data_IF_920347598819
#
_entry.id   IF_920347598819
#
_cell.length_a   1.000
_cell.length_b   1.000
_cell.length_c   1.000
_cell.angle_alpha   90.00
_cell.angle_beta   90.00
_cell.angle_gamma   90.00
#
_symmetry.space_group_name_H-M   'P 1'
#
loop_
_entity.id
_entity.type
_entity.pdbx_description
1 polymer ?
#
# COMPACT_ATOMS: atom_id res chain seq x y z
N UNK A 1 -23.44 -15.38 12.22
CA UNK A 1 -21.86 -16.18 12.73
C UNK A 1 -20.66 -15.36 12.08
N UNK A 2 -20.10 -14.41 13.42
CA UNK A 2 -18.69 -13.88 13.17
C UNK A 2 -18.00 -14.83 13.24
N UNK A 3 -17.16 -14.32 12.11
CA UNK A 3 -15.59 -15.31 11.81
C UNK A 3 -14.92 -15.61 12.80
N UNK A 4 -13.94 -16.88 13.22
CA UNK A 4 -13.16 -17.07 14.12
C UNK A 4 -11.90 -16.41 14.02
N UNK A 5 -11.75 -14.76 13.17
CA UNK A 5 -10.33 -14.18 12.86
C UNK A 5 -9.93 -14.02 14.65
N UNK A 6 -8.67 -14.07 14.38
CA UNK A 6 -7.84 -13.91 15.77
C UNK A 6 -6.38 -12.83 14.92
N UNK A 7 -6.38 -12.67 16.02
CA UNK A 7 -4.71 -11.53 15.80
C UNK A 7 -3.82 -11.88 16.49
N UNK A 8 -2.34 -12.57 15.81
CA UNK A 8 -1.99 -13.53 16.49
C UNK A 8 -0.48 -12.46 16.43
N UNK A 9 0.75 -12.27 17.42
CA UNK A 9 1.28 -11.51 18.17
C UNK A 9 1.33 -10.54 19.24
N UNK A 10 2.45 -10.02 19.82
CA UNK A 10 2.11 -9.05 20.72
C UNK A 10 1.47 -7.52 20.17
N UNK A 11 0.94 -7.18 20.97
CA UNK A 11 0.00 -5.68 20.85
C UNK A 11 1.37 -4.69 20.64
N UNK A 12 2.80 -4.69 20.78
CA UNK A 12 3.82 -4.10 20.53
C UNK A 12 4.63 -4.71 19.40
N UNK A 13 3.94 -5.84 18.77
CA UNK A 13 4.78 -5.82 17.49
C UNK A 13 4.35 -5.05 16.38
N UNK A 14 5.28 -4.66 15.40
CA UNK A 14 5.21 -3.77 14.34
C UNK A 14 3.83 -4.24 13.26
N UNK A 15 4.71 -5.51 12.82
CA UNK A 15 3.53 -6.62 12.12
C UNK A 15 2.64 -7.49 13.18
N UNK A 16 1.59 -7.77 12.90
CA UNK A 16 1.07 -9.12 13.82
C UNK A 16 0.66 -9.73 12.59
N UNK A 17 -0.23 -11.03 12.69
CA UNK A 17 -0.57 -11.84 11.79
C UNK A 17 -2.09 -12.06 12.29
N UNK A 18 -2.86 -11.54 11.45
CA UNK A 18 -4.68 -11.49 10.94
C UNK A 18 -4.42 -13.21 10.34
N UNK A 19 -5.34 -13.81 11.54
CA UNK A 19 -5.62 -15.75 10.70
C UNK A 19 -7.61 -15.29 11.53
N UNK A 20 -7.93 -16.60 10.24
CA UNK A 20 -9.11 -17.08 10.24
C UNK A 20 -9.16 -18.59 10.69
N UNK A 21 -9.66 -19.12 12.00
CA UNK A 21 -9.27 -20.75 12.24
C UNK A 21 -9.65 -21.37 11.65
N UNK A 22 -10.76 -20.98 11.02
CA UNK A 22 -12.03 -22.23 10.52
C UNK A 22 -11.06 -22.32 8.78
N UNK A 23 -11.02 -21.81 8.28
CA UNK A 23 -10.54 -21.42 6.98
C UNK A 23 -9.41 -22.04 6.29
N UNK A 24 -8.36 -21.27 7.53
CA UNK A 24 -6.63 -21.37 7.17
C UNK A 24 -6.07 -20.37 6.10
N UNK A 25 -7.24 -19.30 6.01
CA UNK A 25 -6.77 -17.71 6.26
C UNK A 25 -6.08 -17.19 6.66
N UNK A 26 -4.75 -16.60 6.45
CA UNK A 26 -4.45 -15.31 7.29
C UNK A 26 -3.30 -14.47 6.45
N UNK A 27 -3.36 -13.24 6.77
CA UNK A 27 -2.12 -12.57 6.39
C UNK A 27 -1.77 -11.14 7.32
N UNK A 28 -0.14 -11.46 7.44
CA UNK A 28 0.41 -10.19 8.07
C UNK A 28 -0.19 -8.61 7.97
N UNK A 29 -0.30 -8.21 9.19
CA UNK A 29 -0.73 -6.61 8.85
C UNK A 29 0.58 -6.05 9.81
N UNK A 30 0.92 -5.15 8.43
CA UNK A 30 2.20 -4.22 9.51
C UNK A 30 1.24 -2.85 9.84
N UNK A 31 2.45 -2.06 10.89
CA UNK A 31 1.59 -0.46 11.67
C UNK A 31 1.16 -0.95 12.86
N UNK A 32 1.74 -1.65 13.65
CA UNK A 32 1.26 -2.28 15.00
C UNK A 32 -0.52 -2.05 15.48
N UNK A 33 -1.07 -3.31 14.34
CA UNK A 33 -2.07 -3.54 14.20
C UNK A 33 -3.17 -3.93 15.64
N UNK A 34 -4.49 -3.43 15.76
CA UNK A 34 -5.50 -3.81 16.52
C UNK A 34 -6.76 -3.79 16.40
N UNK A 35 -7.45 -5.09 16.74
CA UNK A 35 -8.64 -4.96 16.99
C UNK A 35 -9.54 -4.38 16.96
N UNK A 36 -10.70 -3.94 16.60
CA UNK A 36 -11.64 -2.57 16.64
C UNK A 36 -13.01 -3.65 17.07
N UNK A 37 -13.25 -3.09 17.80
CA UNK A 37 -14.76 -3.49 18.53
C UNK A 37 -15.78 -3.51 16.84
N UNK A 38 -16.50 -4.02 16.65
CA UNK A 38 -17.41 -3.31 15.14
C UNK A 38 -18.23 -2.87 15.62
N UNK A 39 -18.05 -1.39 15.70
CA UNK A 39 -18.81 -0.14 15.68
C UNK A 39 -20.00 0.10 14.87
N UNK A 40 -21.06 -0.56 15.97
CA UNK A 40 -22.52 0.02 15.44
C UNK A 40 -23.21 -1.25 14.11
N UNK A 41 -23.34 -2.67 14.79
CA UNK A 41 -24.15 -3.46 13.94
C UNK A 41 -24.73 -3.63 12.31
N UNK A 42 -23.34 -3.14 11.89
CA UNK A 42 -23.21 -3.11 10.25
C UNK A 42 -23.01 -4.18 10.11
N UNK A 43 -23.76 -5.33 9.29
CA UNK A 43 -23.40 -6.60 8.92
C UNK A 43 -21.96 -6.71 7.55
N UNK A 44 -21.07 -5.50 8.01
CA UNK A 44 -20.24 -5.42 6.73
C UNK A 44 -19.23 -6.22 6.82
N UNK A 45 -18.72 -6.48 8.18
CA UNK A 45 -17.32 -7.14 8.29
C UNK A 45 -17.77 -8.24 9.81
N UNK A 46 -16.65 -9.18 9.75
CA UNK A 46 -16.31 -10.21 10.80
C UNK A 46 -15.65 -9.71 11.40
N UNK A 47 -14.48 -9.00 10.77
CA UNK A 47 -13.77 -8.33 12.27
C UNK A 47 -13.07 -7.24 11.30
N UNK A 48 -12.94 -6.01 12.29
CA UNK A 48 -11.66 -4.85 11.88
C UNK A 48 -10.80 -4.68 12.47
N UNK A 49 -9.82 -4.58 11.60
CA UNK A 49 -8.22 -4.00 11.91
C UNK A 49 -8.09 -2.49 11.90
N UNK A 50 -7.46 -1.88 13.09
CA UNK A 50 -6.91 -0.57 12.43
C UNK A 50 -5.16 -0.57 12.98
N UNK A 51 -4.80 0.53 12.07
CA UNK A 51 -3.49 0.59 11.73
C UNK A 51 -3.15 1.70 12.59
N UNK A 52 -1.96 1.59 13.61
CA UNK A 52 -2.12 2.88 14.86
C UNK A 52 -0.94 3.56 13.99
N UNK A 53 0.24 3.33 13.05
CA UNK A 53 1.57 3.80 12.41
C UNK A 53 0.64 4.84 11.81
N UNK A 54 -0.19 4.06 10.91
CA UNK A 54 -0.92 4.92 9.71
C UNK A 54 -2.31 4.72 10.10
N UNK A 55 -3.24 5.87 9.96
CA UNK A 55 -4.68 6.11 9.44
C UNK A 55 -5.22 5.09 8.62
N UNK A 56 -5.33 3.96 8.34
CA UNK A 56 -5.55 3.16 7.90
C UNK A 56 -6.88 2.21 8.92
N UNK A 57 -7.36 1.15 8.05
CA UNK A 57 -8.28 0.43 8.67
C UNK A 57 -8.77 -0.88 7.68
N UNK A 58 -8.45 -2.07 8.06
CA UNK A 58 -8.46 -3.08 7.30
C UNK A 58 -9.61 -4.10 7.94
N UNK A 59 -11.17 -4.16 6.49
CA UNK A 59 -12.05 -4.96 7.13
C UNK A 59 -12.05 -6.23 6.19
N UNK A 60 -12.40 -7.44 6.84
CA UNK A 60 -12.24 -8.89 6.61
C UNK A 60 -13.62 -9.37 6.88
N UNK A 61 -14.04 -10.26 5.55
CA UNK A 61 -15.68 -10.73 5.86
C UNK A 61 -15.21 -11.90 5.08
N UNK A 62 -16.08 -13.25 5.33
CA UNK A 62 -15.68 -14.69 4.77
C UNK A 62 -17.32 -14.92 4.25
N UNK A 63 -17.45 -14.96 3.51
CA UNK A 63 -19.18 -15.85 2.64
C UNK A 63 -18.57 -16.99 2.32
N UNK A 64 -19.59 -18.07 2.68
CA UNK A 64 -19.64 -19.61 1.97
C UNK A 64 -20.84 -19.49 0.93
N UNK A 65 -21.23 -19.50 -0.13
CA UNK A 65 -21.94 -19.57 -1.26
C UNK A 65 -22.21 -21.32 -1.60
N UNK A 66 -23.48 -21.07 -1.54
CA UNK A 66 -23.53 -22.73 -2.09
C UNK A 66 -23.60 -22.28 -3.93
N UNK A 67 -22.66 -22.25 -4.83
CA UNK A 67 -22.65 -21.92 -6.02
C UNK A 67 -21.44 -22.47 -6.63
N UNK A 68 -21.92 -23.29 -8.26
CA UNK A 68 -20.55 -23.59 -8.93
C UNK A 68 -20.36 -22.79 -10.28
N UNK A 69 -20.78 -21.31 -9.96
CA UNK A 69 -20.10 -20.48 -10.40
C UNK A 69 -18.62 -20.49 -11.18
N UNK A 70 -18.68 -20.02 -12.21
CA UNK A 70 -17.01 -19.99 -12.47
C UNK A 70 -16.53 -18.83 -11.64
N UNK A 71 -15.32 -19.59 -10.35
CA UNK A 71 -14.78 -18.34 -9.76
C UNK A 71 -14.53 -17.25 -10.00
N UNK A 72 -13.82 -17.09 -11.52
CA UNK A 72 -13.67 -15.46 -11.55
C UNK A 72 -14.55 -14.53 -12.04
N UNK A 73 -15.41 -14.79 -12.54
CA UNK A 73 -16.66 -14.24 -12.57
C UNK A 73 -17.36 -13.78 -11.87
N UNK A 74 -17.27 -15.33 -10.79
CA UNK A 74 -18.27 -14.48 -9.65
C UNK A 74 -16.84 -13.78 -8.50
N UNK A 75 -16.06 -13.77 -8.73
CA UNK A 75 -15.17 -12.44 -7.90
C UNK A 75 -15.36 -11.15 -8.70
N UNK A 76 -15.85 -11.11 -9.73
CA UNK A 76 -16.12 -9.63 -10.28
C UNK A 76 -17.14 -9.50 -10.26
N UNK A 77 -18.12 -10.18 -10.16
CA UNK A 77 -19.68 -9.80 -9.92
C UNK A 77 -19.98 -9.34 -8.80
N UNK A 78 -19.23 -10.15 -7.47
CA UNK A 78 -19.28 -9.58 -6.20
C UNK A 78 -18.37 -8.22 -5.61
N UNK A 79 -17.24 -7.83 -6.26
CA UNK A 79 -16.57 -6.83 -6.49
C UNK A 79 -17.65 -5.32 -6.92
N UNK A 80 -17.83 -6.05 -8.00
CA UNK A 80 -19.07 -5.29 -8.74
C UNK A 80 -20.52 -4.87 -7.52
N UNK A 81 -20.74 -5.70 -7.10
CA UNK A 81 -22.19 -5.41 -6.44
C UNK A 81 -21.63 -4.87 -4.76
N UNK A 82 -20.33 -4.95 -4.25
CA UNK A 82 -20.00 -4.66 -3.22
C UNK A 82 -19.42 -3.08 -3.47
N UNK A 83 -18.44 -2.84 -4.45
CA UNK A 83 -18.28 -1.51 -4.77
C UNK A 83 -19.31 -0.56 -5.23
N UNK A 84 -19.90 -0.90 -6.68
CA UNK A 84 -20.99 -0.11 -7.05
C UNK A 84 -22.31 0.41 -5.84
N UNK A 85 -22.07 -0.41 -4.81
CA UNK A 85 -23.46 0.25 -3.27
C UNK A 85 -22.60 1.59 -2.15
N UNK A 86 -21.44 1.35 -2.91
CA UNK A 86 -20.90 2.30 -1.52
C UNK A 86 -19.06 3.50 -2.64
N UNK A 87 -18.90 2.99 -3.43
CA UNK A 87 -18.52 4.21 -4.38
C UNK A 87 -19.36 5.47 -4.87
N UNK A 88 -18.68 6.90 -4.50
CA UNK A 88 -19.15 7.95 -5.04
C UNK A 88 -18.90 7.94 -6.70
N UNK A 89 -18.28 7.45 -7.18
CA UNK A 89 -18.20 7.37 -8.82
C UNK A 89 -18.04 5.68 -9.11
N UNK A 90 -18.32 5.78 -10.72
CA UNK A 90 -18.56 3.94 -10.95
C UNK A 90 -16.80 3.33 -10.68
N UNK A 91 -16.68 2.50 -10.37
CA UNK A 91 -15.18 1.89 -9.45
C UNK A 91 -15.20 1.23 -10.85
N UNK A 92 -13.84 1.32 -10.81
CA UNK A 92 -12.67 0.50 -12.37
C UNK A 92 -12.45 -1.03 -11.34
N UNK A 93 -12.81 -2.05 -11.80
CA UNK A 93 -12.41 -3.53 -11.34
C UNK A 93 -11.69 -4.07 -12.15
N UNK A 94 -10.73 -4.64 -11.51
CA UNK A 94 -9.40 -5.31 -12.42
C UNK A 94 -9.54 -6.73 -11.48
N UNK A 95 -9.24 -7.64 -12.83
CA UNK A 95 -8.77 -8.99 -12.15
C UNK A 95 -7.68 -8.95 -10.85
N UNK A 96 -7.30 -9.76 -10.06
CA UNK A 96 -6.22 -10.16 -9.49
C UNK A 96 -5.24 -10.98 -10.05
N UNK A 97 -3.91 -10.37 -10.57
CA UNK A 97 -3.06 -11.60 -11.13
C UNK A 97 -2.87 -12.56 -10.69
N UNK A 98 -2.84 -13.89 -11.30
CA UNK A 98 -2.58 -15.47 -10.71
C UNK A 98 -1.20 -15.12 -9.50
N UNK A 99 -0.41 -14.57 -10.52
CA UNK A 99 0.97 -14.40 -9.33
C UNK A 99 0.37 -13.88 -7.68
N UNK A 100 -0.38 -12.85 -8.15
CA UNK A 100 -0.65 -12.58 -6.37
C UNK A 100 -1.71 -13.16 -5.83
N UNK A 101 -2.22 -14.29 -6.74
CA UNK A 101 -3.15 -15.54 -5.80
C UNK A 101 -3.06 -15.97 -5.05
N UNK A 102 -3.19 -16.49 -3.14
CA UNK A 102 -2.78 -17.03 -2.62
C UNK A 102 -3.03 -18.46 -3.25
N UNK A 103 -2.01 -19.71 -2.88
CA UNK A 103 -2.54 -20.93 -3.49
C UNK A 103 -3.79 -22.05 -3.12
N UNK A 104 -4.67 -22.03 -3.69
CA UNK A 104 -6.03 -22.63 -3.68
C UNK A 104 -7.17 -21.88 -4.14
N UNK A 105 -6.67 -19.97 -4.10
CA UNK A 105 -7.70 -19.68 -4.78
C UNK A 105 -7.90 -19.58 -6.40
N UNK A 106 -9.13 -19.51 -6.98
CA UNK A 106 -9.02 -19.76 -8.15
C UNK A 106 -9.64 -18.71 -9.06
N UNK A 107 -10.22 -17.73 -8.12
CA UNK A 107 -10.61 -16.61 -8.97
C UNK A 107 -10.43 -15.04 -7.86
N UNK A 108 -9.68 -14.41 -8.64
CA UNK A 108 -9.91 -12.56 -7.29
C UNK A 108 -10.23 -11.48 -8.55
N UNK A 109 -10.71 -10.50 -8.19
CA UNK A 109 -10.73 -9.03 -8.15
C UNK A 109 -10.70 -7.88 -7.37
N UNK A 110 -10.15 -6.92 -7.90
CA UNK A 110 -9.86 -5.84 -7.02
C UNK A 110 -10.67 -4.63 -7.43
N UNK A 111 -10.87 -3.91 -6.95
CA UNK A 111 -11.14 -1.79 -6.93
C UNK A 111 -10.76 -1.45 -6.26
N UNK A 112 -10.44 -0.04 -6.07
CA UNK A 112 -10.06 1.33 -5.34
C UNK A 112 -11.18 1.90 -5.88
N UNK A 113 -11.52 3.09 -4.76
CA UNK A 113 -12.72 4.24 -5.32
C UNK A 113 -12.64 5.28 -3.89
N UNK A 114 -13.27 6.18 -4.02
CA UNK A 114 -13.84 6.76 -2.93
C UNK A 114 -15.26 6.68 -2.96
N UNK A 115 -15.18 6.50 -1.42
CA UNK A 115 -16.42 6.04 -1.03
C UNK A 115 -17.76 7.40 -1.12
N UNK A 116 -18.77 6.66 -1.08
CA UNK A 116 -19.85 8.09 -1.12
C UNK A 116 -20.00 8.89 -0.25
N UNK A 117 -20.51 8.53 0.90
CA UNK A 117 -20.61 8.83 2.58
C UNK A 117 -19.22 8.80 2.71
N UNK A 118 -18.92 9.83 3.93
CA UNK A 118 -19.45 11.33 3.65
C UNK A 118 -18.79 12.19 2.60
N UNK A 119 -20.00 12.67 1.43
CA UNK A 119 -19.55 12.92 0.18
C UNK A 119 -18.09 14.21 0.55
N UNK A 120 -18.29 15.04 1.45
CA UNK A 120 -17.04 16.20 1.74
C UNK A 120 -15.72 15.28 2.11
N UNK A 121 -15.92 13.53 2.20
CA UNK A 121 -15.05 13.33 3.41
C UNK A 121 -13.71 11.94 1.65
N UNK A 122 -12.53 12.40 1.60
CA UNK A 122 -11.81 12.12 0.62
C UNK A 122 -11.17 11.59 1.56
N UNK A 123 -11.93 10.12 1.93
CA UNK A 123 -12.11 8.66 2.33
C UNK A 123 -11.94 7.57 1.06
N UNK A 124 -10.87 7.09 0.56
CA UNK A 124 -10.80 5.76 -0.12
C UNK A 124 -11.06 4.24 0.60
N UNK A 125 -11.55 3.50 -0.49
CA UNK A 125 -12.11 2.07 0.09
C UNK A 125 -10.79 1.64 -1.04
N UNK A 126 -10.15 0.43 -0.82
CA UNK A 126 -9.25 -0.55 -1.50
C UNK A 126 -10.01 -2.09 -1.08
N UNK A 127 -10.87 -2.10 -2.30
CA UNK A 127 -11.50 -3.35 -2.13
C UNK A 127 -10.55 -4.97 -2.63
N UNK A 128 -10.43 -5.65 -1.83
CA UNK A 128 -9.62 -6.66 -2.54
C UNK A 128 -10.78 -7.95 -2.37
N UNK A 129 -10.72 -8.83 -3.41
CA UNK A 129 -11.92 -9.94 -3.13
C UNK A 129 -11.19 -11.59 -3.43
N UNK A 130 -11.46 -12.37 -2.94
CA UNK A 130 -10.51 -13.80 -3.57
C UNK A 130 -11.96 -15.21 -2.92
N UNK A 131 -11.61 -15.84 -4.51
CA UNK A 131 -12.68 -17.10 -4.02
C UNK A 131 -12.14 -18.27 -4.26
N UNK A 132 -11.94 -19.05 -3.58
CA UNK A 132 -11.85 -20.33 -3.10
C UNK A 132 -12.82 -21.37 -3.45
N UNK A 133 -12.49 -22.75 -4.15
CA UNK A 133 -13.41 -23.34 -4.08
C UNK A 133 -13.77 -23.79 -2.95
N UNK A 134 -14.78 -24.88 -3.05
CA UNK A 134 -14.99 -25.84 -1.51
C UNK A 134 -15.63 -26.96 -1.71
N UNK A 135 -15.93 -28.58 -1.33
CA UNK A 135 -16.35 -29.84 -1.88
C UNK A 135 -17.95 -29.23 -1.95
N UNK A 136 -18.64 -27.88 -1.33
CA UNK A 136 -20.17 -27.78 -1.02
C UNK A 136 -20.15 -26.38 -1.82
N UNK A 137 -19.34 -25.55 -2.49
CA UNK A 137 -19.59 -24.27 -3.11
C UNK A 137 -18.01 -23.64 -3.56
N UNK A 138 -18.66 -22.65 -3.12
CA UNK A 138 -17.23 -21.60 -2.64
C UNK A 138 -17.42 -20.14 -1.48
N UNK A 139 -15.86 -20.23 -1.21
CA UNK A 139 -15.33 -19.17 0.02
C UNK A 139 -14.92 -18.05 -0.51
N UNK A 140 -15.61 -16.91 -0.20
CA UNK A 140 -15.68 -15.33 -0.56
C UNK A 140 -14.96 -14.94 0.50
N UNK A 141 -13.53 -14.21 0.35
CA UNK A 141 -12.88 -13.73 1.17
C UNK A 141 -12.97 -11.71 0.99
N UNK A 142 -13.45 -11.04 1.48
CA UNK A 142 -13.60 -9.68 0.98
C UNK A 142 -12.60 -9.31 2.08
N UNK A 143 -11.23 -8.44 1.68
CA UNK A 143 -10.46 -7.55 2.22
C UNK A 143 -10.88 -6.24 1.90
N UNK A 144 -10.92 -5.17 3.20
CA UNK A 144 -11.31 -3.77 2.71
C UNK A 144 -10.13 -3.23 2.83
N UNK A 145 -9.27 -2.05 2.81
CA UNK A 145 -8.95 -1.03 3.01
C UNK A 145 -9.43 0.15 3.21
N UNK A 146 -9.75 1.09 3.82
CA UNK A 146 -10.02 2.66 4.06
C UNK A 146 -9.00 3.44 4.56
N UNK A 147 -8.96 4.39 3.79
CA UNK A 147 -8.05 5.72 4.20
C UNK A 147 -8.45 6.74 3.56
N UNK A 148 -7.92 7.59 4.42
CA UNK A 148 -8.07 9.03 3.93
C UNK A 148 -6.83 9.87 2.99
N UNK A 149 -7.10 10.05 1.93
CA UNK A 149 -6.29 10.96 1.16
C UNK A 149 -5.26 12.24 1.65
N UNK A 150 -6.12 12.91 2.76
CA UNK A 150 -5.54 13.64 3.48
C UNK A 150 -4.29 13.36 4.63
N UNK A 151 -4.41 11.79 5.37
CA UNK A 151 -3.67 11.37 6.08
C UNK A 151 -2.33 10.34 5.72
N UNK A 152 -3.12 9.59 4.47
CA UNK A 152 -1.69 8.58 3.88
C UNK A 152 -1.80 9.40 2.11
N UNK A 153 -0.27 9.74 1.73
CA UNK A 153 -0.34 10.13 0.66
C UNK A 153 -0.02 8.95 -0.32
N UNK A 154 -0.01 8.86 -1.46
CA UNK A 154 0.12 7.89 -2.93
C UNK A 154 1.40 6.93 -2.35
N UNK A 155 2.49 7.76 -2.17
CA UNK A 155 3.51 6.77 -1.84
C UNK A 155 3.45 6.17 -1.07
N UNK A 156 2.94 6.46 0.81
CA UNK A 156 2.76 5.84 1.74
C UNK A 156 1.54 4.69 1.76
N UNK A 157 0.70 4.72 0.51
CA UNK A 157 -0.35 3.91 0.31
C UNK A 157 0.25 2.66 -0.40
N UNK A 158 1.14 3.30 -1.64
CA UNK A 158 1.45 2.16 -2.39
C UNK A 158 2.54 1.46 -1.54
N UNK A 159 3.20 1.85 -0.52
CA UNK A 159 4.39 0.94 0.26
C UNK A 159 3.49 -0.18 1.56
N UNK A 160 2.42 0.77 2.07
CA UNK A 160 1.34 -0.15 2.60
C UNK A 160 1.03 -0.87 2.10
N UNK A 161 0.18 -1.13 0.86
CA UNK A 161 -0.63 -1.61 -0.44
C UNK A 161 0.50 -3.13 -0.50
N UNK A 162 1.87 -2.77 -0.57
CA UNK A 162 2.86 -4.02 -1.28
C UNK A 162 3.10 -4.35 -0.18
N UNK A 163 3.04 -4.53 0.78
CA UNK A 163 3.30 -5.04 2.15
C UNK A 163 2.60 -6.01 2.38
N UNK A 164 1.45 -5.70 2.00
CA UNK A 164 0.35 -6.86 2.15
C UNK A 164 0.00 -8.00 1.16
N UNK A 165 -0.48 -6.68 -0.01
CA UNK A 165 -0.81 -7.55 -1.25
C UNK A 165 -0.49 -9.01 -1.65
N UNK A 166 1.02 -9.47 -1.78
CA UNK A 166 1.27 -10.73 -1.75
C UNK A 166 1.51 -11.60 -0.43
N UNK A 167 1.47 -11.32 0.59
CA UNK A 167 1.00 -11.70 1.60
C UNK A 167 0.18 -12.57 2.33
N UNK A 168 -1.25 -12.93 1.49
CA UNK A 168 -2.38 -13.35 1.97
C UNK A 168 -1.74 -15.05 1.88
N UNK A 169 -2.15 -15.69 2.47
CA UNK A 169 -2.25 -17.36 2.57
C UNK A 169 -3.36 -17.64 2.99
N UNK A 170 -4.24 -18.83 1.92
CA UNK A 170 -4.81 -19.65 2.27
C UNK A 170 -4.46 -20.86 2.52
N UNK A 171 -4.04 -21.78 3.61
CA UNK A 171 -4.33 -23.30 3.52
C UNK A 171 -4.85 -23.73 4.95
N UNK A 172 -5.86 -24.07 5.07
CA UNK A 172 -6.39 -24.90 6.15
C UNK A 172 -5.69 -26.69 6.62
N UNK A 173 -4.73 -27.00 6.08
CA UNK A 173 -3.96 -27.54 6.78
C UNK A 173 -2.67 -27.63 7.24
N UNK A 174 -1.79 -26.33 6.53
CA UNK A 174 -0.61 -25.87 7.15
C UNK A 174 -1.65 -24.05 7.56
N UNK A 175 -1.83 -23.63 8.08
CA UNK A 175 -2.35 -22.17 8.38
C UNK A 175 -1.03 -21.98 9.26
N UNK A 176 -0.89 -20.47 8.84
CA UNK A 176 0.54 -19.59 9.36
C UNK A 176 0.18 -19.69 10.81
N UNK A 177 1.17 -19.37 11.68
CA UNK A 177 1.30 -19.68 13.58
C UNK A 177 2.09 -18.27 13.37
N UNK A 178 2.92 -17.28 12.60
CA UNK A 178 3.39 -16.72 13.16
C UNK A 178 3.65 -15.25 11.67
N UNK A 179 3.72 -14.08 11.82
CA UNK A 179 3.37 -12.96 10.53
C UNK A 179 5.16 -13.43 10.20
N UNK A 180 5.09 -13.59 8.60
CA UNK A 180 6.40 -13.35 8.28
C UNK A 180 7.45 -12.12 8.54
N UNK A 181 8.56 -12.28 8.30
CA UNK A 181 9.84 -10.78 8.18
C UNK A 181 8.99 -10.04 6.81
N UNK A 182 7.93 -8.76 6.53
CA UNK A 182 7.92 -7.88 5.69
C UNK A 182 8.86 -6.80 5.25
N UNK A 183 9.71 -6.47 6.16
CA UNK A 183 10.55 -5.43 6.35
C UNK A 183 12.09 -5.27 5.50
N UNK A 184 12.60 -5.62 4.56
CA UNK A 184 14.29 -5.59 5.29
C UNK A 184 15.14 -4.35 5.53
N UNK A 185 16.13 -4.72 5.74
CA UNK A 185 17.15 -3.09 6.72
C UNK A 185 17.25 -2.93 5.28
N UNK A 186 16.94 -1.12 5.49
CA UNK A 186 16.75 -0.27 4.73
C UNK A 186 17.74 0.91 5.65
N UNK A 187 18.98 1.70 4.81
CA UNK A 187 19.88 2.73 4.70
C UNK A 187 19.05 4.51 4.57
N UNK A 188 17.91 4.68 3.99
CA UNK A 188 17.25 5.42 3.53
C UNK A 188 15.77 5.27 4.62
N UNK A 189 15.04 3.91 4.61
CA UNK A 189 13.72 4.15 5.13
C UNK A 189 13.88 3.37 6.41
N UNK A 190 12.87 4.04 7.16
CA UNK A 190 12.72 3.46 8.21
C UNK A 190 12.12 2.00 8.33
N UNK A 191 12.42 0.40 8.83
CA UNK A 191 11.56 -0.86 7.88
C UNK A 191 10.06 -0.90 9.23
N UNK A 192 9.08 0.12 8.93
CA UNK A 192 8.24 -0.02 9.30
C UNK A 192 6.60 0.63 8.25
N UNK A 193 5.25 0.21 8.49
CA UNK A 193 4.32 0.65 7.54
C UNK A 193 4.17 2.44 7.12
N UNK A 194 4.81 3.55 8.04
CA UNK A 194 4.83 4.55 8.16
C UNK A 194 6.11 5.18 7.03
N UNK A 195 6.73 4.41 5.99
CA UNK A 195 7.63 4.71 5.41
C UNK A 195 8.45 6.49 5.74
N UNK A 196 8.76 6.43 7.13
CA UNK A 196 9.81 7.55 7.72
C UNK A 196 10.93 7.22 6.88
N UNK A 197 11.56 8.29 6.73
CA UNK A 197 12.75 8.34 6.02
C UNK A 197 14.18 7.73 7.49
N UNK A 198 15.17 8.00 7.95
CA UNK A 198 16.51 7.52 8.37
C UNK A 198 17.09 9.28 8.49
N UNK A 199 17.57 9.11 9.84
CA UNK A 199 18.01 10.61 10.28
C UNK A 199 19.23 11.19 9.11
N UNK A 200 20.08 9.67 8.93
CA UNK A 200 20.98 10.66 7.47
C UNK A 200 19.83 10.66 6.10
N UNK A 201 19.36 10.15 6.09
CA UNK A 201 18.16 10.49 4.87
C UNK A 201 17.47 11.37 5.14
N UNK A 202 16.91 12.01 5.93
CA UNK A 202 16.67 13.36 6.21
C UNK A 202 17.91 14.34 5.82
N UNK A 203 18.98 13.99 6.60
CA UNK A 203 20.03 15.38 6.25
C UNK A 203 20.03 15.11 5.46
N UNK A 204 20.15 13.83 4.06
CA UNK A 204 20.38 14.15 2.11
C UNK A 204 18.87 14.55 1.70
N UNK A 205 17.62 14.77 2.22
CA UNK A 205 16.64 15.11 1.54
C UNK A 205 16.79 16.86 2.00
N UNK A 206 17.07 17.06 2.98
CA UNK A 206 17.71 18.74 3.04
C UNK A 206 18.77 18.92 2.28
N UNK A 207 19.73 18.37 1.81
CA UNK A 207 21.04 18.67 1.29
C UNK A 207 20.07 18.82 -0.41
N UNK A 208 19.54 17.43 -0.82
CA UNK A 208 18.87 17.70 -2.18
C UNK A 208 18.24 18.70 -2.37
N UNK A 209 16.76 19.60 -1.31
CA UNK A 209 16.48 21.01 -1.64
C UNK A 209 16.95 21.94 -1.83
N UNK A 210 18.17 22.17 -0.91
CA UNK A 210 19.47 23.17 -1.56
C UNK A 210 19.71 23.10 -2.84
N UNK A 211 20.09 22.42 -3.33
CA UNK A 211 20.42 22.48 -4.44
C UNK A 211 19.80 21.65 -5.26
N UNK A 212 18.87 21.31 -5.75
CA UNK A 212 17.66 20.98 -7.12
C UNK A 212 18.02 22.67 -7.50
N UNK A 213 17.47 24.05 -6.84
CA UNK A 213 17.40 24.88 -7.40
C UNK A 213 16.34 25.26 -7.76
N UNK A 214 15.94 26.14 -8.41
CA UNK A 214 14.62 26.51 -9.06
C UNK A 214 14.08 25.77 -10.03
N UNK A 215 13.24 25.61 -10.46
CA UNK A 215 12.25 24.63 -10.95
C UNK A 215 11.26 25.54 -11.79
N UNK A 216 10.31 25.01 -12.94
CA UNK A 216 9.13 26.21 -13.08
C UNK A 216 7.97 24.51 -13.01
N UNK A 217 6.90 24.96 -12.78
CA UNK A 217 5.98 24.09 -12.37
C UNK A 217 5.67 23.34 -13.29
N UNK A 218 6.14 23.49 -14.46
CA UNK A 218 5.64 22.31 -15.08
C UNK A 218 6.83 21.35 -15.28
N UNK A 219 7.91 21.64 -14.77
CA UNK A 219 9.22 21.09 -14.46
C UNK A 219 9.04 20.28 -13.15
N UNK A 220 8.30 20.30 -12.29
CA UNK A 220 7.95 20.41 -10.97
C UNK A 220 7.20 18.82 -10.96
N UNK A 221 6.08 18.88 -11.67
CA UNK A 221 5.14 18.28 -12.17
C UNK A 221 5.73 17.06 -12.69
N UNK A 222 6.41 17.12 -13.94
CA UNK A 222 6.74 15.97 -14.80
C UNK A 222 7.68 14.94 -14.00
N UNK A 223 8.78 15.69 -12.58
CA UNK A 223 9.68 15.20 -12.11
C UNK A 223 8.53 15.06 -10.67
N UNK A 224 7.60 15.43 -10.08
CA UNK A 224 7.46 14.23 -8.95
C UNK A 224 6.30 13.44 -9.73
N UNK A 225 5.93 13.22 -10.66
CA UNK A 225 4.96 12.43 -11.17
C UNK A 225 5.83 11.33 -11.61
N UNK A 226 7.04 11.22 -12.14
CA UNK A 226 8.02 10.49 -12.50
C UNK A 226 8.39 9.89 -10.82
N UNK A 227 8.96 10.45 -10.43
CA UNK A 227 9.24 9.96 -8.84
C UNK A 227 7.55 9.48 -7.93
N UNK A 228 6.47 9.88 -8.14
CA UNK A 228 5.41 8.75 -8.08
C UNK A 228 5.13 7.53 -9.05
N UNK A 229 5.53 7.47 -9.77
CA UNK A 229 5.17 6.17 -10.52
C UNK A 229 6.25 5.32 -10.28
N UNK A 230 7.27 5.45 -10.06
CA UNK A 230 8.45 4.70 -9.04
C UNK A 230 8.45 4.23 -7.73
N UNK A 231 7.47 5.22 -7.22
CA UNK A 231 7.29 4.62 -6.13
C UNK A 231 5.83 3.53 -5.82
N UNK A 232 4.97 3.56 -6.78
CA UNK A 232 3.85 3.15 -7.05
C UNK A 232 4.20 1.88 -7.44
N UNK A 233 5.20 1.06 -8.00
CA UNK A 233 5.16 -0.52 -8.44
C UNK A 233 4.92 -1.06 -7.48
N UNK A 234 4.47 -2.34 -7.96
CA UNK A 234 3.65 -3.45 -7.29
C UNK A 234 4.89 -4.29 -6.36
N UNK A 235 6.03 -4.12 -6.81
CA UNK A 235 6.91 -4.52 -5.46
C UNK A 235 6.78 -4.65 -4.24
N UNK A 236 6.90 -5.82 -3.75
CA UNK A 236 6.76 -6.12 -2.15
C UNK A 236 8.21 -5.53 -1.30
N UNK A 237 8.41 -5.12 -0.62
CA UNK A 237 9.28 -4.18 0.38
C UNK A 237 10.79 -4.93 0.09
N UNK A 238 10.75 -6.02 0.33
CA UNK A 238 12.06 -6.84 -0.02
C UNK A 238 12.81 -7.17 -1.23
N UNK A 239 11.42 -6.95 -2.23
CA UNK A 239 12.28 -6.87 -3.90
C UNK A 239 13.16 -6.29 -3.72
N UNK A 240 14.55 -7.65 -4.49
CA UNK A 240 15.74 -7.38 -4.82
C UNK A 240 15.72 -6.28 -6.33
N UNK A 241 16.36 -5.15 -6.45
CA UNK A 241 16.21 -4.60 -7.06
C UNK A 241 16.90 -4.76 -8.34
N UNK A 242 16.67 -5.00 -9.63
CA UNK A 242 18.06 -5.16 -10.36
C UNK A 242 18.60 -4.17 -10.66
N UNK A 243 20.20 -4.02 -11.61
CA UNK A 243 20.57 -2.77 -11.72
C UNK A 243 20.04 -2.03 -12.83
N UNK A 244 19.37 -3.08 -13.77
CA UNK A 244 18.78 -2.42 -15.04
C UNK A 244 17.18 -0.97 -14.42
N UNK A 245 17.20 -2.08 -13.57
CA UNK A 245 15.54 -0.95 -12.63
C UNK A 245 15.99 0.71 -12.61
N UNK A 246 17.39 0.28 -11.65
CA UNK A 246 18.26 1.65 -11.26
C UNK A 246 18.68 2.48 -12.78
N UNK A 247 19.67 1.78 -13.79
CA UNK A 247 19.84 2.52 -14.82
C UNK A 247 18.42 3.47 -15.65
N UNK A 248 17.62 2.20 -15.32
CA UNK A 248 16.02 3.02 -16.03
C UNK A 248 15.77 4.06 -15.43
N UNK A 249 15.48 4.25 -14.33
CA UNK A 249 15.28 5.70 -13.55
C UNK A 249 15.93 6.56 -13.65
N UNK A 250 17.66 6.54 -13.55
CA UNK A 250 18.50 7.53 -13.72
C UNK A 250 18.14 7.71 -14.78
N UNK A 251 18.15 7.16 -16.34
CA UNK A 251 17.63 7.98 -17.47
C UNK A 251 16.33 8.32 -17.67
N UNK A 252 15.79 8.05 -16.56
CA UNK A 252 14.08 9.21 -16.60
C UNK A 252 14.02 10.45 -16.50
N UNK A 253 14.58 10.44 -14.93
CA UNK A 253 15.05 11.33 -14.08
C UNK A 253 15.85 12.74 -14.95
N UNK A 254 16.89 12.35 -15.62
CA UNK A 254 18.06 12.81 -16.49
C UNK A 254 17.37 13.60 -17.29
N UNK A 255 16.04 12.78 -18.04
CA UNK A 255 15.82 13.30 -19.65
C UNK A 255 14.14 14.50 -18.77
N UNK A 256 13.88 14.81 -17.97
CA UNK A 256 12.90 15.58 -17.53
C UNK A 256 13.05 16.49 -16.71
N UNK A 257 14.52 17.24 -16.56
CA UNK A 257 14.97 18.69 -15.41
C UNK A 257 15.74 19.26 -16.13
N UNK A 258 16.53 20.28 -15.70
CA UNK A 258 17.66 21.14 -15.81
C UNK A 258 18.83 19.90 -15.11
N UNK A 259 19.95 19.91 -15.55
CA UNK A 259 21.24 18.95 -15.04
C UNK A 259 21.31 18.90 -13.70
N UNK A 260 21.27 20.54 -13.23
CA UNK A 260 21.56 20.42 -11.83
C UNK A 260 20.27 19.80 -10.84
N UNK A 261 19.22 19.70 -10.91
CA UNK A 261 18.32 19.27 -10.17
C UNK A 261 18.15 17.74 -10.25
N UNK A 262 18.12 17.26 -11.67
CA UNK A 262 18.94 15.55 -11.43
C UNK A 262 20.26 15.11 -10.93
N UNK A 263 21.05 15.99 -10.99
CA UNK A 263 22.24 15.72 -10.33
C UNK A 263 21.81 15.51 -8.90
N UNK A 264 21.28 16.27 -7.95
CA UNK A 264 20.75 16.19 -7.04
C UNK A 264 19.69 15.53 -6.61
N UNK A 265 18.90 14.82 -7.52
CA UNK A 265 17.82 13.67 -7.25
C UNK A 265 18.55 11.96 -7.24
N UNK A 266 19.55 12.44 -8.26
CA UNK A 266 20.31 10.50 -8.65
C UNK A 266 21.39 10.39 -7.25
N UNK A 267 21.77 11.38 -6.82
CA UNK A 267 22.33 11.15 -5.49
C UNK A 267 21.74 9.81 -4.54
N UNK A 268 22.35 9.07 -4.17
CA UNK A 268 22.02 8.06 -3.26
C UNK A 268 21.32 7.02 -3.95
N UNK A 269 21.07 7.28 -5.66
CA UNK A 269 20.03 6.11 -6.47
C UNK A 269 20.80 4.56 -6.15
N UNK A 270 21.96 5.07 -6.76
CA UNK A 270 22.61 3.39 -6.61
C UNK A 270 22.68 2.73 -5.50
N UNK A 271 22.41 3.29 -4.67
CA UNK A 271 22.52 2.65 -3.08
C UNK A 271 21.16 1.76 -3.11
N UNK A 272 20.09 2.20 -3.35
CA UNK A 272 19.29 1.32 -3.21
C UNK A 272 19.26 -0.35 -3.73
N UNK A 273 18.57 -1.08 -2.92
CA UNK A 273 19.03 -2.24 -3.10
C UNK A 273 17.59 -3.22 -2.88
N UNK A 274 16.58 -2.28 -2.46
CA UNK A 274 15.58 -3.06 -2.31
C UNK A 274 14.29 -2.13 -2.60
N UNK A 275 13.13 -2.19 -2.74
CA UNK A 275 11.73 -2.00 -3.62
C UNK A 275 11.73 -0.70 -2.00
N UNK A 276 11.72 -1.05 -1.12
CA UNK A 276 11.72 -0.45 0.43
C UNK A 276 12.53 1.05 0.30
N UNK A 277 14.13 0.68 -0.39
CA UNK A 277 14.85 1.88 -0.27
C UNK A 277 14.32 2.69 -1.90
N UNK A 278 14.04 2.00 -2.78
CA UNK A 278 13.37 3.18 -3.49
C UNK A 278 12.52 3.73 -3.51
N UNK A 279 11.62 3.50 -2.65
CA UNK A 279 10.12 3.93 -2.14
C UNK A 279 10.63 5.23 -1.24
N UNK A 280 11.70 4.84 -0.28
CA UNK A 280 12.31 5.64 0.38
C UNK A 280 13.38 7.03 -0.39
N UNK A 281 13.73 6.58 -1.12
CA UNK A 281 14.77 7.52 -2.02
C UNK A 281 13.19 8.43 -2.68
N UNK A 282 12.13 7.97 -3.43
CA UNK A 282 11.53 8.94 -4.20
C UNK A 282 10.88 9.78 -3.21
N UNK A 283 10.24 9.23 -2.11
CA UNK A 283 9.76 10.00 -0.97
C UNK A 283 10.69 11.59 -0.51
N UNK A 284 12.14 10.46 -0.44
CA UNK A 284 13.11 11.61 -0.25
C UNK A 284 13.35 12.65 -1.16
N UNK A 285 13.19 12.63 -2.37
CA UNK A 285 12.97 13.08 -3.25
C UNK A 285 12.15 14.27 -3.64
N UNK A 286 10.65 13.72 -3.26
CA UNK A 286 9.63 14.21 -3.49
C UNK A 286 9.27 15.54 -2.38
N UNK A 287 10.00 15.27 -1.16
CA UNK A 287 10.06 16.09 -0.05
C UNK A 287 11.04 17.08 -0.25
N UNK A 288 12.17 16.75 -0.87
CA UNK A 288 13.01 17.55 -1.29
C UNK A 288 12.70 18.82 -2.20
N UNK A 289 12.38 18.34 -3.46
CA UNK A 289 11.15 19.38 -4.03
C UNK A 289 9.94 19.88 -3.51
N UNK A 290 9.33 19.62 -3.15
CA UNK A 290 8.35 20.57 -1.78
C UNK A 290 9.35 21.56 -1.40
N UNK A 291 10.54 21.43 -0.52
CA UNK A 291 10.94 21.97 0.48
C UNK A 291 12.04 22.82 -0.05
N UNK A 292 12.13 22.89 -1.78
CA UNK A 292 13.11 23.73 -2.08
C UNK A 292 13.10 25.06 -1.87
N UNK A 293 11.57 25.91 -1.79
CA UNK A 293 11.70 27.37 -1.63
C UNK A 293 11.58 27.99 -0.08
N UNK A 294 11.83 27.05 0.72
CA UNK A 294 11.76 27.15 2.30
C UNK A 294 12.64 28.34 2.49
N UNK A 295 13.73 28.76 1.83
CA UNK A 295 14.41 29.49 2.26
C UNK A 295 14.67 30.92 1.44
N UNK A 296 13.87 30.91 0.29
CA UNK A 296 13.75 31.97 -0.80
C UNK A 296 12.49 33.00 -0.23
N UNK A 297 11.57 32.46 0.69
CA UNK A 297 10.70 32.89 1.60
C UNK A 297 11.02 34.06 3.15
N UNK A 298 12.22 33.11 3.53
CA UNK A 298 13.04 33.39 4.68
C UNK A 298 14.00 34.76 4.25
N UNK A 299 14.59 34.55 3.15
CA UNK A 299 15.39 35.58 2.31
C UNK A 299 14.77 37.20 2.15
N UNK A 300 13.09 36.79 1.70
CA UNK A 300 12.61 38.02 1.25
C UNK A 300 11.79 38.79 2.61
N UNK A 301 11.62 37.62 3.08
CA UNK A 301 10.85 38.51 4.73
C UNK A 301 11.93 39.38 5.59
N UNK A 302 13.11 39.17 5.69
CA UNK A 302 14.38 40.06 6.01
C UNK A 302 15.13 41.44 5.01
N UNK A 303 14.66 41.45 4.01
CA UNK A 303 14.63 42.54 3.06
C UNK A 303 13.69 43.43 2.78
#
# INVERSE_FOLDING_TARGET
MGGDFELLGSASDETRLLRDRTSGYSVPLPGHPRLEPAVGGSPTYDVIVRLDDVKAEHGFRRDELPTTADPQALAKALVETYATTRAGTTPRIKPISGSMRPGGVAGGAHAIYRLAEPADDPTMEQLWLLVRPTPTGVQALYHTTRFRTDDLNHVQWAHLRTSIIDKHHWDPEQPRQAAPAIWPASHIAVPSAKLDLTDDAWVEASAKARDIGPLADEQTDALVDILREIAMTDDPPAFELPSMIIELHTRRIAMCGPTRAAEAMLRNLEQCKTALDLRGWAWQCIWAIGNRDERDRSQRTTN
#
